data_IF_337226311257
#
_entry.id   IF_337226311257
#
_cell.length_a   1.000
_cell.length_b   1.000
_cell.length_c   1.000
_cell.angle_alpha   90.00
_cell.angle_beta   90.00
_cell.angle_gamma   90.00
#
_symmetry.space_group_name_H-M   'P 1'
#
loop_
_entity.id
_entity.type
_entity.pdbx_description
1 polymer ?
#
# COMPACT_ATOMS: atom_id res chain seq x y z
N UNK A 1 -8.55 13.46 -2.81
CA UNK A 1 -8.27 14.81 -3.20
C UNK A 1 -8.18 14.53 -4.76
N UNK A 2 -9.30 15.03 -5.42
CA UNK A 2 -9.67 15.32 -6.78
C UNK A 2 -8.12 15.68 -7.74
N UNK A 3 -7.49 16.42 -7.00
CA UNK A 3 -5.91 16.80 -7.45
C UNK A 3 -4.77 15.33 -8.10
N UNK A 4 -5.26 14.38 -6.94
CA UNK A 4 -4.28 13.21 -7.04
C UNK A 4 -4.34 12.13 -8.03
N UNK A 5 -3.29 12.35 -8.68
CA UNK A 5 -3.27 11.34 -10.14
C UNK A 5 -2.64 10.28 -9.77
N UNK A 6 -3.65 9.32 -9.51
CA UNK A 6 -2.94 8.16 -9.29
C UNK A 6 -2.98 7.24 -10.61
N UNK A 7 -2.11 6.20 -10.68
CA UNK A 7 -1.44 5.37 -12.15
C UNK A 7 -2.96 4.30 -11.81
N UNK A 8 -3.45 4.35 -10.64
CA UNK A 8 -4.39 2.94 -10.39
C UNK A 8 -6.08 3.77 -11.05
N UNK A 9 -6.18 4.74 -10.81
CA UNK A 9 -7.44 5.25 -11.76
C UNK A 9 -8.47 4.72 -12.38
N UNK A 10 -7.44 4.08 -13.73
CA UNK A 10 -7.70 3.61 -14.75
C UNK A 10 -8.63 2.08 -14.06
N UNK A 11 -7.92 1.45 -12.98
CA UNK A 11 -8.51 0.54 -12.52
C UNK A 11 -10.37 0.77 -11.44
N UNK A 12 -9.95 1.96 -11.18
CA UNK A 12 -11.32 2.17 -10.56
C UNK A 12 -12.44 3.14 -11.48
N UNK A 13 -12.80 3.26 -12.22
CA UNK A 13 -13.37 3.77 -13.58
C UNK A 13 -14.87 3.51 -13.02
N UNK A 14 -15.30 1.99 -12.82
CA UNK A 14 -16.45 1.72 -12.23
C UNK A 14 -16.83 1.76 -11.01
N UNK A 15 -16.35 2.38 -10.11
CA UNK A 15 -16.38 2.36 -8.82
C UNK A 15 -17.43 3.66 -8.99
N UNK A 16 -18.10 3.75 -7.92
CA UNK A 16 -19.06 5.03 -8.20
C UNK A 16 -18.78 5.72 -6.76
N UNK A 17 -19.12 5.00 -5.43
CA UNK A 17 -18.50 5.38 -3.97
C UNK A 17 -17.92 4.44 -3.03
N UNK A 18 -17.24 4.92 -2.46
CA UNK A 18 -16.28 4.14 -1.15
C UNK A 18 -16.93 4.55 0.35
N UNK A 19 -17.77 3.65 0.90
CA UNK A 19 -18.53 4.53 2.29
C UNK A 19 -17.78 3.59 3.44
N UNK A 20 -17.43 3.87 4.29
CA UNK A 20 -16.95 3.37 5.58
C UNK A 20 -18.26 3.43 6.07
N UNK A 21 -18.98 2.37 6.32
CA UNK A 21 -20.23 2.80 7.03
C UNK A 21 -20.22 2.65 8.84
N UNK A 22 -18.99 1.74 9.17
CA UNK A 22 -19.04 1.70 10.46
C UNK A 22 -17.12 1.60 10.19
N UNK A 23 -17.05 1.18 11.78
CA UNK A 23 -15.40 0.63 11.95
C UNK A 23 -14.76 -0.60 11.24
N UNK A 24 -15.94 -1.30 11.27
CA UNK A 24 -15.37 -2.41 10.42
C UNK A 24 -15.88 -3.20 8.88
N UNK A 25 -16.64 -2.14 8.34
CA UNK A 25 -17.11 -2.56 7.71
C UNK A 25 -16.92 -1.02 6.13
N UNK A 26 -16.13 -1.46 5.17
CA UNK A 26 -16.67 -1.10 4.10
C UNK A 26 -17.37 -1.53 3.11
N UNK A 27 -17.79 -0.04 2.62
CA UNK A 27 -19.47 -0.83 1.43
C UNK A 27 -18.67 0.22 0.16
N UNK A 28 -18.93 -1.00 -0.80
CA UNK A 28 -17.71 -0.09 -2.37
C UNK A 28 -19.59 0.05 -3.42
N UNK A 29 -19.68 0.59 -3.55
CA UNK A 29 -20.76 1.05 -4.83
C UNK A 29 -20.71 1.03 -6.06
N UNK A 30 -20.67 0.33 -7.01
CA UNK A 30 -20.36 -0.35 -8.71
C UNK A 30 -21.31 1.27 -9.44
N UNK A 31 -20.87 1.23 -10.62
CA UNK A 31 -21.77 2.06 -11.43
C UNK A 31 -22.66 1.00 -12.34
N UNK A 32 -21.76 -0.27 -12.38
CA UNK A 32 -22.41 -1.54 -13.27
C UNK A 32 -21.77 -3.03 -13.01
N UNK A 33 -22.78 -3.66 -12.85
CA UNK A 33 -22.22 -4.90 -12.19
C UNK A 33 -20.70 -5.79 -12.99
N UNK A 34 -19.83 -5.92 -11.88
CA UNK A 34 -18.60 -6.50 -12.46
C UNK A 34 -17.76 -7.22 -11.16
N UNK A 35 -17.79 -8.47 -11.82
CA UNK A 35 -17.83 -9.58 -11.12
C UNK A 35 -16.13 -9.78 -10.41
N UNK A 36 -15.77 -9.12 -11.47
CA UNK A 36 -13.98 -9.03 -11.44
C UNK A 36 -13.88 -7.90 -10.74
N UNK A 37 -14.40 -6.94 -10.07
CA UNK A 37 -14.13 -6.05 -9.08
C UNK A 37 -13.10 -6.47 -7.95
N UNK A 38 -13.23 -7.32 -7.42
CA UNK A 38 -12.51 -7.87 -5.84
C UNK A 38 -10.87 -7.80 -6.56
N UNK A 39 -10.47 -8.19 -7.74
CA UNK A 39 -8.85 -8.26 -8.32
C UNK A 39 -8.21 -6.74 -7.99
N UNK A 40 -9.38 -5.81 -8.18
CA UNK A 40 -8.77 -4.38 -8.16
C UNK A 40 -8.32 -4.06 -7.01
N UNK A 41 -8.65 -4.86 -5.53
CA UNK A 41 -8.96 -4.33 -4.44
C UNK A 41 -7.43 -4.85 -3.94
N UNK A 42 -6.90 -5.67 -4.85
CA UNK A 42 -5.43 -6.51 -4.22
C UNK A 42 -4.45 -5.08 -4.51
N UNK A 43 -4.67 -4.44 -5.56
CA UNK A 43 -3.49 -3.07 -5.61
C UNK A 43 -3.35 -2.03 -5.12
N UNK A 44 -4.00 -1.18 -4.16
CA UNK A 44 -4.22 -0.16 -3.20
C UNK A 44 -3.98 -0.90 -2.17
N UNK A 45 -2.28 -0.44 -1.69
CA UNK A 45 -2.26 -0.21 -0.18
C UNK A 45 -3.25 0.61 0.49
N UNK A 46 -3.73 -0.37 1.73
CA UNK A 46 -4.41 0.83 2.93
C UNK A 46 -3.39 1.85 3.54
N UNK A 47 -3.33 3.45 3.35
CA UNK A 47 -2.46 3.61 3.83
C UNK A 47 -3.12 4.86 5.06
N UNK A 48 -2.55 5.66 6.04
CA UNK A 48 -3.20 6.16 6.78
C UNK A 48 -4.27 7.74 6.12
N UNK A 49 -4.92 8.06 7.20
CA UNK A 49 -5.44 9.54 5.91
C UNK A 49 -5.03 10.25 6.41
N UNK A 50 -5.05 11.33 5.27
CA UNK A 50 -3.84 12.90 5.46
C UNK A 50 -2.54 12.12 5.67
N UNK A 51 -1.88 11.47 4.82
CA UNK A 51 -0.60 10.87 4.45
C UNK A 51 0.34 12.21 3.61
N UNK A 52 0.77 13.30 4.14
CA UNK A 52 1.54 13.86 3.52
C UNK A 52 2.82 13.63 2.22
N UNK A 53 2.97 14.87 1.66
CA UNK A 53 4.00 14.36 0.86
C UNK A 53 5.17 13.64 1.24
N UNK A 54 5.50 13.76 2.58
CA UNK A 54 6.93 13.15 3.39
C UNK A 54 6.64 11.40 3.28
N UNK A 55 5.45 11.08 3.16
CA UNK A 55 5.05 9.66 3.58
C UNK A 55 5.74 9.19 2.19
N UNK A 56 5.88 9.79 0.78
CA UNK A 56 7.04 9.17 0.01
C UNK A 56 8.33 8.35 0.23
N UNK A 57 8.97 9.38 1.30
CA UNK A 57 10.91 9.27 2.17
C UNK A 57 10.55 8.06 3.10
N UNK A 58 8.99 7.77 3.96
CA UNK A 58 8.88 7.61 5.33
C UNK A 58 7.75 6.74 5.00
N UNK A 59 7.39 5.58 3.82
CA UNK A 59 6.21 5.03 3.62
C UNK A 59 5.87 4.54 5.06
N UNK A 60 4.43 4.53 5.31
CA UNK A 60 4.31 3.60 6.90
C UNK A 60 2.82 2.66 6.30
N UNK A 61 3.01 1.57 6.35
CA UNK A 61 1.68 0.72 5.89
C UNK A 61 1.21 -0.99 7.15
N UNK A 62 0.56 -1.21 6.73
CA UNK A 62 -0.16 -2.32 7.86
C UNK A 62 0.62 -3.67 7.19
N UNK A 63 1.77 -4.05 6.79
CA UNK A 63 2.25 -5.31 6.27
C UNK A 63 3.41 -5.60 7.51
N UNK A 64 3.97 -7.11 7.49
CA UNK A 64 4.56 -7.36 8.50
C UNK A 64 6.13 -7.11 8.55
N UNK A 65 6.80 -5.64 7.78
CA UNK A 65 7.74 -5.34 7.35
C UNK A 65 7.47 -3.71 8.28
N UNK A 66 8.18 -3.23 9.16
CA UNK A 66 8.52 -1.41 8.49
C UNK A 66 9.87 -0.82 8.04
N UNK A 67 9.42 0.32 7.23
CA UNK A 67 10.66 0.90 6.78
C UNK A 67 11.65 1.43 7.89
N UNK A 68 12.46 1.47 7.47
CA UNK A 68 13.71 2.07 8.02
C UNK A 68 14.29 2.92 7.61
N UNK A 69 15.03 2.75 6.04
CA UNK A 69 15.58 3.50 5.63
C UNK A 69 15.57 3.15 4.10
N UNK A 70 15.90 4.09 3.25
CA UNK A 70 16.21 3.67 1.31
C UNK A 70 17.54 4.19 1.62
N UNK A 71 18.61 3.77 1.19
CA UNK A 71 19.76 4.09 0.45
C UNK A 71 19.30 4.42 -0.78
N UNK A 72 19.57 5.72 -1.81
CA UNK A 72 19.29 5.66 -3.35
C UNK A 72 20.69 4.67 -4.04
N UNK A 73 20.21 3.50 -4.75
CA UNK A 73 21.36 2.86 -5.56
C UNK A 73 22.14 2.19 -4.95
N UNK A 74 21.87 1.73 -3.21
CA UNK A 74 22.76 0.81 -2.80
C UNK A 74 21.58 -0.15 -1.86
N UNK A 75 20.43 0.37 -0.75
CA UNK A 75 19.95 -0.36 -0.52
C UNK A 75 18.54 -0.23 0.75
N UNK A 76 17.32 -1.00 0.46
CA UNK A 76 16.30 -0.89 1.38
C UNK A 76 16.56 -1.70 2.27
N UNK A 77 15.93 -1.48 3.63
CA UNK A 77 16.30 -1.71 4.91
C UNK A 77 14.85 -1.99 6.03
N UNK A 78 13.85 -3.06 5.95
CA UNK A 78 13.02 -2.86 6.49
C UNK A 78 13.43 -3.81 8.12
N UNK A 79 12.66 -3.36 9.33
CA UNK A 79 12.68 -4.20 10.25
C UNK A 79 11.35 -5.35 10.26
N UNK A 80 11.16 -6.53 11.18
CA UNK A 80 10.10 -7.22 11.01
C UNK A 80 9.19 -6.09 12.19
N UNK A 81 7.98 -6.20 11.74
CA UNK A 81 7.09 -5.89 13.00
C UNK A 81 6.06 -6.41 13.99
N UNK A 82 6.34 -6.47 14.81
CA UNK A 82 6.01 -7.41 16.19
C UNK A 82 4.27 -7.52 16.36
N UNK A 83 3.48 -6.26 15.83
CA UNK A 83 2.08 -5.95 16.03
C UNK A 83 1.36 -6.55 14.69
N UNK A 84 2.06 -7.24 13.55
CA UNK A 84 1.32 -7.54 12.47
C UNK A 84 0.47 -9.00 12.77
N UNK A 85 -0.66 -8.20 12.53
CA UNK A 85 -2.12 -9.33 12.38
C UNK A 85 -2.15 -10.73 11.98
N UNK A 86 -1.51 -11.01 11.29
CA UNK A 86 -0.89 -12.07 10.84
C UNK A 86 0.35 -12.62 11.26
N UNK A 87 0.89 -12.38 12.67
CA UNK A 87 1.84 -12.81 13.48
C UNK A 87 3.17 -12.49 12.61
N UNK A 88 4.04 -11.99 14.08
CA UNK A 88 5.69 -11.98 13.24
C UNK A 88 5.99 -12.71 12.49
N UNK A 89 6.84 -11.86 11.62
CA UNK A 89 7.34 -12.54 10.54
C UNK A 89 9.06 -13.35 11.21
N UNK A 90 9.30 -14.50 10.60
CA UNK A 90 10.31 -15.50 11.16
C UNK A 90 11.89 -15.01 11.11
N UNK A 91 12.07 -14.09 10.41
CA UNK A 91 13.44 -13.46 10.40
C UNK A 91 13.43 -11.75 11.14
N UNK A 92 14.01 -11.23 11.82
CA UNK A 92 14.29 -9.92 12.10
C UNK A 92 14.04 -8.87 11.11
N UNK A 93 14.15 -9.23 9.87
CA UNK A 93 14.51 -7.55 9.17
C UNK A 93 14.72 -8.58 7.11
N UNK A 94 14.77 -7.17 6.58
CA UNK A 94 15.16 -7.57 4.80
C UNK A 94 16.05 -6.46 4.93
N UNK A 95 16.96 -6.93 3.98
CA UNK A 95 18.21 -5.81 3.17
C UNK A 95 17.66 -6.33 2.08
N UNK A 96 17.01 -5.22 0.84
CA UNK A 96 16.65 -5.34 -0.58
C UNK A 96 17.95 -4.77 -1.43
N UNK A 97 18.99 -5.52 -1.38
CA UNK A 97 20.48 -4.68 -2.09
C UNK A 97 19.87 -4.50 -3.53
N UNK A 98 20.36 -3.07 -4.04
CA UNK A 98 20.08 -2.17 -5.53
C UNK A 98 21.89 -2.80 -6.26
N UNK A 99 21.82 -4.29 -6.98
CA UNK A 99 22.50 -4.43 -7.67
C UNK A 99 22.91 -3.97 -9.05
N UNK A 100 23.37 -2.73 -9.63
CA UNK A 100 23.70 -1.62 -10.49
C UNK A 100 23.98 -2.58 -11.65
N UNK A 101 23.20 -3.03 -12.58
CA UNK A 101 24.35 -3.55 -13.82
C UNK A 101 24.84 -2.92 -14.86
N UNK A 102 26.60 -3.66 -15.13
CA UNK A 102 26.88 -2.78 -15.67
C UNK A 102 26.59 -2.77 -17.63
N UNK A 103 26.13 -1.36 -17.91
CA UNK A 103 25.72 -1.45 -19.48
C UNK A 103 26.78 -0.14 -19.96
#
# INVERSE_FOLDING_TARGET
DPTFVSPYKGAYRLLRSVEARDRYTVVFTLKEPFGSFPINLVLPQIVPEGADPSFRDHPIGTGPYRFLRYLVDDRLELAAFDGYFGGRPRNDGLVLRIVPDDV
#
